data_IF_102498591721
#
_entry.id   IF_102498591721
#
_cell.length_a   1.000
_cell.length_b   1.000
_cell.length_c   1.000
_cell.angle_alpha   90.00
_cell.angle_beta   90.00
_cell.angle_gamma   90.00
#
_symmetry.space_group_name_H-M   'P 1'
#
loop_
_entity.id
_entity.type
_entity.pdbx_description
1 polymer ?
#
# COMPACT_ATOMS: atom_id res chain seq x y z
N UNK A 1 -5.40 12.21 -6.56
CA UNK A 1 -5.96 11.14 -6.59
C UNK A 1 -7.32 11.57 -5.39
N UNK A 2 -8.42 11.55 -5.95
CA UNK A 2 -9.97 11.73 -4.73
C UNK A 2 -9.76 10.71 -3.09
N UNK A 3 -10.50 10.88 -2.87
CA UNK A 3 -10.88 9.69 -1.62
C UNK A 3 -11.58 8.44 -2.14
N UNK A 4 -12.55 8.81 -3.53
CA UNK A 4 -13.74 7.81 -4.48
C UNK A 4 -12.75 6.92 -5.03
N UNK A 5 -11.39 7.51 -6.10
CA UNK A 5 -10.74 6.85 -6.56
C UNK A 5 -9.79 6.12 -5.55
N UNK A 6 -9.13 6.47 -4.40
CA UNK A 6 -8.48 5.58 -4.00
C UNK A 6 -8.91 4.55 -2.78
N UNK A 7 -10.68 4.53 -2.36
CA UNK A 7 -11.24 3.39 -1.82
C UNK A 7 -11.73 2.82 -3.29
N UNK A 8 -11.83 2.90 -4.05
CA UNK A 8 -11.95 2.23 -5.89
C UNK A 8 -10.98 1.20 -5.73
N UNK A 9 -9.58 1.71 -6.26
CA UNK A 9 -8.33 1.29 -6.15
C UNK A 9 -7.70 0.33 -5.03
N UNK A 10 -8.05 0.58 -3.73
CA UNK A 10 -7.68 -0.28 -2.86
C UNK A 10 -9.25 -1.69 -2.90
N UNK A 11 -10.07 -1.56 -3.56
CA UNK A 11 -10.78 -2.41 -3.24
C UNK A 11 -10.63 -3.24 -4.37
N UNK A 12 -10.19 -3.08 -5.45
CA UNK A 12 -9.60 -3.51 -6.69
C UNK A 12 -8.55 -4.33 -5.90
N UNK A 13 -7.24 -3.61 -5.71
CA UNK A 13 -5.65 -4.62 -5.24
C UNK A 13 -6.40 -5.46 -4.27
N UNK A 14 -7.12 -5.77 -3.31
CA UNK A 14 -8.07 -6.72 -2.57
C UNK A 14 -8.83 -7.70 -3.09
N UNK A 15 -9.21 -7.23 -4.54
CA UNK A 15 -9.91 -8.15 -5.26
C UNK A 15 -9.17 -9.16 -5.99
N UNK A 16 -7.79 -8.55 -6.64
CA UNK A 16 -6.71 -9.29 -7.20
C UNK A 16 -6.10 -9.81 -5.96
N UNK A 17 -5.62 -9.61 -5.16
CA UNK A 17 -4.98 -10.30 -3.81
C UNK A 17 -4.99 -9.92 -2.59
N UNK A 18 -6.24 -10.52 -2.06
CA UNK A 18 -6.85 -10.26 -0.81
C UNK A 18 -5.41 -10.31 0.33
N UNK A 19 -4.64 -11.07 0.21
CA UNK A 19 -3.39 -11.37 1.38
C UNK A 19 -2.57 -10.24 1.47
N UNK A 20 -1.88 -9.76 0.25
CA UNK A 20 -0.81 -8.84 -0.05
C UNK A 20 -1.12 -8.31 -1.13
N UNK A 21 -1.31 -6.48 -0.74
CA UNK A 21 -1.35 -5.57 -1.52
C UNK A 21 -0.05 -4.64 -1.32
N UNK A 22 -0.22 -3.61 -2.59
CA UNK A 22 1.20 -2.87 -2.57
C UNK A 22 1.19 -1.57 -3.51
N UNK A 23 1.52 -0.68 -2.65
CA UNK A 23 1.77 0.66 -3.30
C UNK A 23 3.07 1.19 -4.36
N UNK A 24 3.57 1.16 -5.27
CA UNK A 24 4.54 1.75 -5.79
C UNK A 24 5.07 2.89 -6.05
N UNK A 25 6.65 3.26 -5.97
CA UNK A 25 6.73 4.99 -6.85
C UNK A 25 6.30 4.70 -8.45
N UNK A 26 6.46 3.72 -9.16
CA UNK A 26 5.90 4.12 -10.51
C UNK A 26 4.81 4.39 -10.92
N UNK A 27 3.55 3.68 -9.83
CA UNK A 27 1.93 3.61 -10.04
C UNK A 27 1.61 5.49 -9.28
N UNK A 28 2.27 5.35 -8.06
CA UNK A 28 1.83 6.69 -7.59
C UNK A 28 2.10 8.12 -7.94
N UNK A 29 3.29 7.81 -8.21
CA UNK A 29 4.35 9.12 -9.03
C UNK A 29 4.29 8.92 -10.67
N UNK A 30 4.65 8.10 -11.29
CA UNK A 30 4.71 7.94 -13.06
C UNK A 30 2.89 8.06 -13.44
N UNK A 31 2.74 7.18 -12.70
CA UNK A 31 1.24 6.62 -13.54
C UNK A 31 -0.14 7.79 -13.30
N UNK A 32 0.19 8.23 -11.80
CA UNK A 32 -1.08 8.81 -11.27
C UNK A 32 -0.72 10.51 -11.26
N UNK A 33 0.79 10.83 -11.72
CA UNK A 33 1.79 11.90 -11.45
C UNK A 33 1.05 12.70 -10.45
N UNK A 34 1.46 12.25 -9.13
CA UNK A 34 0.91 12.40 -7.95
C UNK A 34 2.34 13.34 -7.41
N UNK A 35 1.75 14.64 -7.10
CA UNK A 35 3.08 15.04 -5.66
C UNK A 35 3.11 14.78 -4.75
N UNK A 36 4.48 14.70 -3.86
CA UNK A 36 4.84 14.50 -3.09
C UNK A 36 3.82 14.70 -1.94
N UNK A 37 3.33 15.86 -1.65
CA UNK A 37 2.09 15.89 -0.41
C UNK A 37 0.86 15.59 -1.10
N UNK A 38 0.69 14.94 -1.97
CA UNK A 38 -0.35 14.22 -2.60
C UNK A 38 -0.29 12.52 -2.12
N UNK A 39 1.02 12.09 -2.28
CA UNK A 39 0.87 10.62 -1.86
C UNK A 39 1.44 10.27 -0.46
N UNK A 40 1.92 11.40 0.00
CA UNK A 40 1.76 11.38 1.63
C UNK A 40 0.68 10.75 2.35
N UNK A 41 -0.40 11.99 1.41
CA UNK A 41 -1.88 11.78 1.88
C UNK A 41 -2.56 10.41 1.60
N UNK A 42 -2.40 10.47 0.20
CA UNK A 42 -2.61 8.62 -0.26
C UNK A 42 -2.41 7.94 1.03
N UNK A 43 -1.01 7.66 1.09
CA UNK A 43 -0.28 6.46 2.03
C UNK A 43 -0.91 6.59 3.60
N UNK A 44 -1.38 7.94 3.86
CA UNK A 44 -1.73 7.85 5.20
C UNK A 44 -3.43 7.37 5.49
N UNK A 45 -4.08 7.26 4.25
CA UNK A 45 -5.69 7.09 4.11
C UNK A 45 -5.24 5.56 4.23
N UNK A 46 -4.50 5.11 2.79
CA UNK A 46 -4.34 4.03 2.75
C UNK A 46 -4.57 3.06 3.74
N UNK A 47 -3.31 3.33 4.47
CA UNK A 47 -2.83 3.05 5.90
C UNK A 47 -3.60 2.65 6.57
N UNK A 48 -4.54 4.07 7.08
CA UNK A 48 -5.78 3.57 7.92
C UNK A 48 -6.98 2.70 7.63
N UNK A 49 -7.38 2.43 6.05
CA UNK A 49 -8.07 1.58 5.44
C UNK A 49 -7.70 0.52 6.07
N UNK A 50 -6.24 -0.03 5.60
CA UNK A 50 -6.09 -1.50 5.86
C UNK A 50 -5.89 -1.78 7.13
N UNK A 51 -5.13 -0.73 7.61
CA UNK A 51 -5.50 -1.50 8.74
C UNK A 51 -6.75 -1.63 9.62
N UNK A 52 -7.79 -0.61 9.13
CA UNK A 52 -9.31 -0.92 9.88
C UNK A 52 -9.92 -2.14 9.14
N UNK A 53 -9.67 -2.81 7.74
CA UNK A 53 -9.63 -4.11 7.53
C UNK A 53 -8.51 -4.97 8.04
N UNK A 54 -8.08 -5.03 9.03
CA UNK A 54 -7.56 -6.11 9.58
C UNK A 54 -5.54 -6.69 8.63
N UNK A 55 -5.31 -5.73 7.93
CA UNK A 55 -4.21 -5.66 7.56
C UNK A 55 -3.12 -5.21 8.31
N UNK A 56 -1.89 -5.85 8.46
CA UNK A 56 -0.48 -4.87 8.62
C UNK A 56 -0.13 -4.01 7.91
N UNK A 57 0.40 -2.83 7.50
CA UNK A 57 0.96 -2.04 6.94
C UNK A 57 2.28 -1.70 7.48
N UNK A 58 3.46 -1.80 6.26
CA UNK A 58 5.12 -1.27 6.27
C UNK A 58 5.07 -0.89 5.31
N UNK A 59 6.12 0.43 5.58
CA UNK A 59 6.61 1.53 4.70
C UNK A 59 7.53 0.92 3.98
N UNK A 60 8.63 1.56 2.77
CA UNK A 60 9.58 1.55 2.36
C UNK A 60 10.67 1.75 3.34
N UNK A 61 11.79 0.92 3.95
CA UNK A 61 12.43 0.11 4.33
C UNK A 61 12.20 -0.67 5.75
N UNK A 62 10.82 -0.89 6.31
CA UNK A 62 10.43 -1.66 7.19
C UNK A 62 10.47 -3.32 6.51
N UNK A 63 11.35 -3.90 7.70
CA UNK A 63 11.23 -5.96 7.20
C UNK A 63 9.88 -5.88 7.69
N UNK A 64 9.60 -7.22 7.09
CA UNK A 64 8.25 -7.85 7.60
C UNK A 64 8.47 -9.30 7.06
N UNK A 65 7.73 -10.45 7.38
CA UNK A 65 7.87 -11.87 7.21
C UNK A 65 6.11 -12.05 6.29
N UNK A 66 6.54 -13.15 5.34
CA UNK A 66 5.54 -12.96 4.66
C UNK A 66 5.91 -14.36 3.69
N UNK A 67 5.29 -15.56 4.32
CA UNK A 67 5.50 -17.23 3.86
C UNK A 67 6.40 -17.61 3.99
N UNK A 68 6.62 -17.45 5.41
CA UNK A 68 8.27 -17.72 5.91
C UNK A 68 9.22 -16.94 5.66
N UNK A 69 9.64 -16.27 4.81
CA UNK A 69 10.33 -14.85 4.29
C UNK A 69 10.81 -13.74 4.53
N UNK A 70 11.80 -13.81 5.72
CA UNK A 70 11.81 -11.99 5.83
C UNK A 70 12.00 -11.58 4.60
N UNK A 71 11.53 -10.34 4.09
CA UNK A 71 11.67 -9.03 3.45
C UNK A 71 11.84 -7.81 3.94
N UNK A 72 12.45 -7.02 3.26
CA UNK A 72 12.32 -5.39 3.29
C UNK A 72 11.20 -4.85 2.28
N UNK A 73 10.53 -3.79 2.50
CA UNK A 73 9.71 -3.05 1.78
C UNK A 73 10.84 -2.37 0.74
N UNK A 74 11.20 -2.63 -0.28
CA UNK A 74 12.33 -2.43 -1.37
C UNK A 74 12.40 -0.47 -1.44
N UNK A 75 13.02 -0.01 -2.50
CA UNK A 75 13.37 1.90 -1.80
C UNK A 75 12.43 1.66 -3.54
N UNK A 76 11.63 1.14 -4.00
CA UNK A 76 10.66 1.61 -5.23
C UNK A 76 9.18 1.48 -4.96
N UNK A 77 8.70 0.68 -3.37
CA UNK A 77 8.13 0.22 -2.57
C UNK A 77 7.66 1.12 -1.82
N UNK A 78 6.53 2.07 -1.51
CA UNK A 78 5.77 2.91 -0.59
C UNK A 78 5.00 2.20 0.55
N UNK A 79 4.27 1.14 0.30
CA UNK A 79 3.45 0.43 1.22
C UNK A 79 3.34 -0.60 0.68
N UNK A 80 3.46 -1.67 1.67
CA UNK A 80 3.16 -3.04 1.48
C UNK A 80 1.74 -3.22 2.63
N UNK A 81 0.90 -3.89 2.36
CA UNK A 81 -0.01 -4.38 3.34
C UNK A 81 -0.34 -6.00 3.13
N UNK A 82 -0.05 -6.23 4.58
CA UNK A 82 -0.32 -7.94 4.25
C UNK A 82 -1.56 -8.22 5.62
N UNK A 83 -2.30 -8.90 5.30
CA UNK A 83 -3.98 -9.89 5.83
C UNK A 83 -2.96 -10.22 6.63
N UNK A 84 -3.84 -9.73 7.99
CA UNK A 84 -3.50 -10.51 9.22
C UNK A 84 -3.41 -11.92 9.29
N UNK A 85 -2.43 -12.51 9.55
CA UNK A 85 -2.20 -14.26 9.64
C UNK A 85 -2.62 -14.06 10.74
#
# INVERSE_FOLDING_TARGET
MTLEELDKDINKKIAENEEFVRYTFFELKVKHNLSEDEIDEVLRLARNKFENLGYRVYFTGAKYNYQGENRIVESNEYLVAIKGL
#
